data_IF_808976460302
#
_entry.id   IF_808976460302
#
_cell.length_a   1.000
_cell.length_b   1.000
_cell.length_c   1.000
_cell.angle_alpha   90.00
_cell.angle_beta   90.00
_cell.angle_gamma   90.00
#
_symmetry.space_group_name_H-M   'P 1'
#
loop_
_entity.id
_entity.type
_entity.pdbx_description
1 polymer ?
#
# COMPACT_ATOMS: atom_id res chain seq x y z
N UNK A 1 -24.20 12.04 -8.56
CA UNK A 1 -22.85 11.35 -9.98
C UNK A 1 -22.16 10.63 -8.63
N UNK A 2 -22.21 9.61 -8.13
CA UNK A 2 -21.36 8.59 -7.53
C UNK A 2 -20.07 8.51 -7.72
N UNK A 3 -18.51 9.13 -7.53
CA UNK A 3 -17.51 8.33 -7.95
C UNK A 3 -17.45 6.73 -7.09
N UNK A 4 -16.82 5.97 -7.15
CA UNK A 4 -16.91 5.00 -6.76
C UNK A 4 -15.60 5.26 -6.08
N UNK A 5 -15.50 4.99 -5.26
CA UNK A 5 -14.17 5.17 -4.23
C UNK A 5 -12.83 4.01 -5.03
N UNK A 6 -11.53 4.57 -5.34
CA UNK A 6 -10.90 3.74 -5.71
C UNK A 6 -9.69 2.60 -4.83
N UNK A 7 -10.09 1.67 -4.82
CA UNK A 7 -9.31 0.43 -3.91
C UNK A 7 -8.17 0.05 -4.34
N UNK A 8 -6.99 0.18 -3.63
CA UNK A 8 -5.77 -0.10 -3.79
C UNK A 8 -5.17 -0.62 -2.34
N UNK A 9 -4.47 -1.84 -3.52
CA UNK A 9 -3.80 -3.16 -2.78
C UNK A 9 -2.11 -2.83 -2.60
N UNK A 10 -1.41 -2.70 -1.88
CA UNK A 10 -0.04 -2.69 -1.76
C UNK A 10 0.41 -4.32 -1.18
N UNK A 11 1.37 -4.37 -1.91
CA UNK A 11 1.73 -6.49 -1.89
C UNK A 11 3.59 -6.23 -1.81
N UNK A 12 3.53 -6.98 -0.68
CA UNK A 12 4.88 -7.14 -0.56
C UNK A 12 5.45 -8.67 -0.19
N UNK A 13 6.26 -9.12 0.15
CA UNK A 13 6.87 -10.82 0.66
C UNK A 13 5.63 -11.19 1.75
N UNK A 14 6.01 -10.86 3.04
CA UNK A 14 5.64 -10.80 4.15
C UNK A 14 4.65 -10.19 4.56
N UNK A 15 4.20 -9.10 4.10
CA UNK A 15 2.83 -8.12 4.88
C UNK A 15 2.96 -7.65 5.97
N UNK A 16 4.39 -7.90 6.48
CA UNK A 16 4.84 -7.18 8.14
C UNK A 16 5.34 -5.83 8.15
N UNK A 17 6.29 -5.49 7.19
CA UNK A 17 7.16 -4.41 6.99
C UNK A 17 6.35 -3.48 5.78
N UNK A 18 6.75 -3.44 4.79
CA UNK A 18 6.83 -2.40 3.44
C UNK A 18 5.29 -2.38 3.40
N UNK A 19 4.21 -2.90 2.40
CA UNK A 19 3.19 -2.83 2.65
C UNK A 19 2.25 -2.29 3.52
N UNK A 20 2.51 -2.85 4.83
CA UNK A 20 1.33 -2.36 5.80
C UNK A 20 1.36 -0.44 6.18
N UNK A 21 2.97 -0.37 5.77
CA UNK A 21 3.48 0.88 6.46
C UNK A 21 3.08 1.95 4.82
N UNK A 22 2.80 1.19 4.09
CA UNK A 22 2.61 2.57 2.41
C UNK A 22 1.10 2.21 2.30
N UNK A 23 0.32 1.28 3.03
CA UNK A 23 -1.27 1.41 3.15
C UNK A 23 -1.65 2.23 4.47
N UNK A 24 -1.16 2.27 5.87
CA UNK A 24 -1.53 3.23 6.55
C UNK A 24 -0.80 4.51 6.25
N UNK A 25 -0.07 4.97 5.58
CA UNK A 25 0.76 5.96 4.92
C UNK A 25 -0.15 7.00 4.15
N UNK A 26 -0.62 5.89 3.16
CA UNK A 26 -1.42 6.46 2.11
C UNK A 26 -3.24 6.62 2.79
N UNK A 27 -3.42 5.85 3.21
CA UNK A 27 -4.64 6.24 3.92
C UNK A 27 -4.95 7.17 5.01
N UNK A 28 -3.83 7.79 5.74
CA UNK A 28 -3.56 8.90 6.27
C UNK A 28 -3.69 9.97 5.43
N UNK A 29 -2.66 10.34 4.56
CA UNK A 29 -2.68 11.24 3.65
C UNK A 29 -3.95 11.49 2.36
N UNK A 30 -4.82 10.13 2.45
CA UNK A 30 -5.92 10.54 1.54
C UNK A 30 -6.74 10.95 2.20
N UNK A 31 -7.25 10.87 3.89
CA UNK A 31 -7.95 11.36 4.79
C UNK A 31 -7.76 13.26 5.11
N UNK A 32 -6.30 13.38 5.29
CA UNK A 32 -5.89 14.76 5.26
C UNK A 32 -6.43 15.62 4.13
N UNK A 33 -6.35 15.06 2.85
CA UNK A 33 -6.72 15.74 1.37
C UNK A 33 -7.98 15.70 1.44
N UNK A 34 -8.79 14.73 2.11
CA UNK A 34 -10.22 14.76 1.77
C UNK A 34 -10.81 13.88 0.42
N UNK A 35 -9.70 12.97 0.27
CA UNK A 35 -9.79 12.19 -0.78
C UNK A 35 -10.12 11.08 -0.69
N UNK A 36 -11.55 10.05 -1.24
CA UNK A 36 -12.26 9.26 -0.20
C UNK A 36 -11.70 7.81 -1.01
N UNK A 37 -11.30 7.36 -0.46
CA UNK A 37 -10.43 6.05 -1.14
C UNK A 37 -10.13 4.47 0.17
N UNK A 38 -10.07 3.70 -0.77
CA UNK A 38 -10.21 2.37 0.12
C UNK A 38 -8.45 1.65 0.09
N UNK A 39 -7.98 1.03 0.87
CA UNK A 39 -6.51 0.54 0.97
C UNK A 39 -6.72 -0.43 1.83
N UNK A 40 -5.69 -1.25 1.55
CA UNK A 40 -5.54 -2.70 1.91
C UNK A 40 -3.88 -3.07 1.50
N UNK A 41 -3.59 -4.05 2.04
CA UNK A 41 -2.48 -4.11 2.00
C UNK A 41 -2.45 -6.51 2.24
N UNK A 42 -1.46 -6.80 1.27
CA UNK A 42 -1.17 -8.47 0.98
C UNK A 42 0.07 -8.87 1.18
N UNK A 43 0.53 -9.80 1.62
CA UNK A 43 1.94 -10.80 1.18
C UNK A 43 1.70 -11.59 -0.17
N UNK A 44 3.00 -11.79 -0.96
CA UNK A 44 2.98 -13.16 -1.54
C UNK A 44 2.88 -14.26 -1.14
N UNK A 45 4.07 -14.71 0.19
CA UNK A 45 4.46 -15.84 0.49
C UNK A 45 3.18 -16.58 1.37
N UNK A 46 2.73 -15.78 2.38
CA UNK A 46 1.95 -15.77 3.76
C UNK A 46 2.55 -16.72 4.81
N UNK A 47 3.54 -16.28 5.24
CA UNK A 47 4.64 -17.08 6.06
C UNK A 47 4.06 -16.16 7.18
N UNK A 48 3.37 -14.62 7.39
CA UNK A 48 2.48 -14.23 8.30
C UNK A 48 1.39 -13.78 8.59
N UNK A 49 0.58 -15.02 7.93
CA UNK A 49 -0.83 -14.84 7.56
C UNK A 49 -1.47 -15.06 9.02
N UNK A 50 -1.93 -13.90 9.33
CA UNK A 50 -2.69 -13.45 10.92
C UNK A 50 -1.86 -12.76 12.27
N UNK A 51 -0.30 -12.81 11.80
CA UNK A 51 0.46 -11.88 12.80
C UNK A 51 0.22 -10.57 12.82
N UNK A 52 0.62 -9.35 13.56
CA UNK A 52 0.99 -7.90 13.61
C UNK A 52 1.80 -7.68 12.77
N UNK A 53 1.97 -6.28 12.51
CA UNK A 53 2.85 -6.11 11.80
C UNK A 53 4.58 -6.44 12.16
N UNK A 54 5.29 -6.25 12.08
CA UNK A 54 6.98 -5.83 12.82
C UNK A 54 6.93 -4.52 13.09
N UNK A 55 7.52 -4.93 14.31
CA UNK A 55 7.14 -4.10 15.98
C UNK A 55 7.80 -2.98 15.14
N UNK A 56 9.10 -2.65 14.46
CA UNK A 56 9.81 -1.88 13.84
C UNK A 56 8.74 -0.52 13.17
N UNK A 57 7.87 -1.17 12.37
CA UNK A 57 6.75 -0.55 11.53
C UNK A 57 5.73 0.32 12.00
N UNK A 58 5.30 -1.01 13.20
CA UNK A 58 4.38 -0.38 14.51
C UNK A 58 4.99 0.82 15.28
N UNK A 59 6.08 1.11 15.40
CA UNK A 59 6.62 1.95 16.51
C UNK A 59 6.81 2.91 15.61
N UNK A 60 7.52 3.19 14.30
CA UNK A 60 7.42 4.32 13.03
C UNK A 60 5.86 4.31 13.11
N UNK A 61 5.05 3.91 12.37
CA UNK A 61 3.87 4.51 12.22
C UNK A 61 3.18 5.30 13.63
N UNK A 62 3.30 4.58 14.80
CA UNK A 62 2.29 5.35 16.05
C UNK A 62 3.76 6.36 16.27
N UNK A 63 5.11 6.78 15.98
CA UNK A 63 5.73 7.83 16.16
C UNK A 63 5.28 9.11 15.06
N UNK A 64 4.31 8.68 14.08
CA UNK A 64 3.83 9.77 12.85
C UNK A 64 2.37 10.14 13.54
N UNK A 65 2.02 9.35 14.20
CA UNK A 65 0.62 9.13 14.84
C UNK A 65 -0.53 8.36 14.17
N UNK A 66 0.04 7.80 13.10
CA UNK A 66 -0.68 6.83 12.55
C UNK A 66 -1.54 5.84 13.33
N UNK A 67 -2.46 5.41 13.51
CA UNK A 67 -2.63 4.37 14.39
C UNK A 67 -3.21 3.05 13.03
N UNK A 68 -2.43 1.92 13.52
CA UNK A 68 -2.39 0.68 12.92
C UNK A 68 -3.08 -0.30 13.62
N UNK A 69 -3.74 -0.52 14.41
CA UNK A 69 -4.27 -1.08 15.67
C UNK A 69 -5.44 -1.47 14.55
N UNK A 70 -5.47 -2.89 14.94
CA UNK A 70 -6.28 -3.71 13.68
C UNK A 70 -6.07 -4.87 12.75
N UNK A 71 -4.36 -4.09 12.43
CA UNK A 71 -4.11 -4.71 11.32
C UNK A 71 -3.48 -6.05 11.58
N UNK A 72 -3.94 -7.10 10.32
CA UNK A 72 -3.43 -8.77 10.69
C UNK A 72 -3.16 -8.70 9.26
N UNK A 73 -2.06 -9.49 9.15
CA UNK A 73 -0.54 -9.63 8.23
C UNK A 73 -1.64 -10.85 7.34
N UNK A 74 -1.82 -10.42 5.89
CA UNK A 74 -2.73 -11.62 5.07
C UNK A 74 -1.76 -11.73 3.65
N UNK A 75 -1.69 -12.89 2.98
CA UNK A 75 -1.67 -13.60 1.73
C UNK A 75 -2.74 -12.99 0.85
N UNK A 76 -2.12 -12.79 -0.37
CA UNK A 76 -3.19 -12.60 -1.63
C UNK A 76 -3.29 -13.18 -1.59
N UNK A 77 -5.22 -13.06 -2.48
CA UNK A 77 -5.78 -14.19 -2.89
C UNK A 77 -6.36 -13.85 -4.46
N UNK A 78 -6.43 -14.44 -4.96
CA UNK A 78 -6.80 -14.24 -7.06
C UNK A 78 -8.59 -13.63 -6.59
N UNK A 79 -8.97 -13.79 -5.36
CA UNK A 79 -10.13 -12.28 -5.57
C UNK A 79 -9.75 -10.75 -5.37
N UNK A 80 -8.15 -10.65 -4.98
CA UNK A 80 -7.92 -9.17 -4.96
C UNK A 80 -7.53 -8.44 -6.19
N UNK A 81 -7.68 -9.82 -7.56
CA UNK A 81 -7.23 -8.98 -8.27
C UNK A 81 -8.59 -8.43 -9.31
N UNK A 82 -9.80 -8.80 -8.76
CA UNK A 82 -11.05 -8.46 -9.16
C UNK A 82 -11.41 -7.43 -8.38
N UNK A 83 -11.39 -7.37 -6.91
CA UNK A 83 -12.01 -6.82 -5.48
C UNK A 83 -11.47 -4.92 -5.80
N UNK A 84 -9.45 -5.20 -6.46
CA UNK A 84 -8.80 -3.78 -6.26
C UNK A 84 -8.70 -3.06 -7.51
N UNK A 85 -9.29 -2.04 -7.55
CA UNK A 85 -8.74 -1.12 -8.73
C UNK A 85 -7.29 -0.73 -9.26
N UNK A 86 -6.22 -0.66 -8.34
CA UNK A 86 -4.92 -1.32 -8.44
C UNK A 86 -4.20 -2.04 -7.44
N UNK A 87 -2.98 -2.74 -8.02
CA UNK A 87 -2.39 -3.53 -7.43
C UNK A 87 -0.91 -2.77 -7.18
N UNK A 88 0.43 -2.46 -6.07
CA UNK A 88 1.35 -1.97 -6.33
C UNK A 88 1.83 -3.03 -4.92
N UNK A 89 2.70 -3.33 -5.78
CA UNK A 89 3.90 -4.52 -5.60
C UNK A 89 5.31 -3.78 -5.24
N UNK A 90 5.89 -3.87 -4.11
CA UNK A 90 6.62 -3.39 -3.08
C UNK A 90 8.44 -3.40 -4.21
N UNK A 91 8.25 -4.11 -4.91
CA UNK A 91 9.34 -4.51 -5.62
C UNK A 91 9.15 -5.23 -6.65
N UNK A 92 10.17 -5.77 -7.73
CA UNK A 92 9.88 -6.78 -9.31
C UNK A 92 9.60 -7.75 -8.43
N UNK A 93 10.22 -8.20 -7.70
CA UNK A 93 10.32 -9.89 -7.57
C UNK A 93 8.34 -10.20 -6.58
N UNK A 94 8.14 -8.80 -6.04
CA UNK A 94 6.55 -9.00 -5.52
C UNK A 94 6.00 -8.91 -7.04
N UNK A 95 6.35 -7.95 -7.70
CA UNK A 95 5.51 -7.48 -9.70
C UNK A 95 5.28 -8.94 -9.98
N UNK A 96 7.20 -9.91 -10.23
CA UNK A 96 6.54 -10.59 -11.16
C UNK A 96 5.37 -12.06 -10.46
N UNK A 97 5.98 -12.31 -8.90
CA UNK A 97 4.97 -13.30 -8.11
C UNK A 97 3.49 -12.53 -8.99
N UNK A 98 2.83 -11.24 -8.96
CA UNK A 98 1.84 -11.18 -9.20
C UNK A 98 1.21 -11.22 -10.53
N UNK A 99 2.42 -11.11 -11.25
CA UNK A 99 1.87 -11.31 -12.39
C UNK A 99 1.52 -12.93 -12.67
N UNK A 100 1.98 -13.84 -12.05
CA UNK A 100 1.68 -15.18 -12.19
C UNK A 100 0.05 -15.54 -11.91
N UNK A 101 -0.12 -15.15 -10.57
CA UNK A 101 -1.19 -15.20 -9.80
C UNK A 101 -2.56 -14.29 -10.49
N UNK A 102 -2.35 -13.09 -11.41
CA UNK A 102 -3.19 -12.53 -12.54
C UNK A 102 -3.46 -12.58 -13.86
N UNK A 103 -2.97 -14.42 -14.30
CA UNK A 103 -3.29 -15.00 -15.32
C UNK A 103 -4.49 -15.35 -15.97
N UNK A 104 -5.65 -14.41 -15.16
CA UNK A 104 -7.05 -14.75 -15.34
C UNK A 104 -7.85 -13.56 -14.83
N UNK A 105 -7.36 -12.10 -14.74
CA UNK A 105 -8.12 -10.90 -14.46
C UNK A 105 -7.64 -9.89 -14.35
N UNK A 106 -8.23 -8.87 -14.57
CA UNK A 106 -7.65 -7.13 -15.18
C UNK A 106 -6.46 -6.48 -14.37
N UNK A 107 -5.70 -6.12 -15.44
CA UNK A 107 -4.06 -4.83 -16.00
C UNK A 107 -3.76 -4.25 -15.18
N UNK A 108 -4.45 -4.07 -13.57
CA UNK A 108 -3.73 -2.54 -12.86
C UNK A 108 -2.85 -3.12 -12.32
N UNK A 109 -1.91 -3.46 -12.25
CA UNK A 109 -0.45 -3.97 -11.39
C UNK A 109 0.62 -3.16 -11.91
N UNK A 110 1.13 -2.18 -10.87
CA UNK A 110 2.13 -1.00 -10.64
C UNK A 110 2.99 -1.71 -10.23
N UNK A 111 4.36 -2.08 -10.46
CA UNK A 111 5.49 -1.94 -9.26
C UNK A 111 5.53 -0.45 -9.27
N UNK A 112 5.79 -0.25 -7.55
CA UNK A 112 6.52 0.55 -7.06
C UNK A 112 8.04 1.10 -7.74
N UNK A 113 8.33 1.15 -8.76
CA UNK A 113 9.90 0.72 -9.47
C UNK A 113 10.22 2.88 -8.52
N UNK A 114 11.32 2.87 -8.15
CA UNK A 114 11.69 4.11 -7.81
C UNK A 114 12.12 4.39 -9.22
N UNK A 115 11.18 6.02 -9.60
CA UNK A 115 11.50 7.08 -10.55
C UNK A 115 13.32 7.39 -10.69
N UNK A 116 14.06 6.74 -11.52
CA UNK A 116 15.89 7.26 -11.17
C UNK A 116 15.83 8.50 -11.80
N UNK A 117 14.23 8.94 -12.48
CA UNK A 117 14.40 10.35 -13.66
C UNK A 117 13.41 11.27 -13.01
N UNK A 118 13.32 11.15 -11.45
CA UNK A 118 12.50 12.87 -10.73
C UNK A 118 13.14 12.86 -9.63
N UNK A 119 13.72 13.51 -9.86
CA UNK A 119 14.50 14.65 -8.47
C UNK A 119 13.14 15.17 -7.33
N UNK A 120 12.98 14.49 -6.91
CA UNK A 120 12.05 14.58 -5.82
C UNK A 120 12.10 16.33 -5.54
N UNK A 121 11.04 16.94 -6.27
CA UNK A 121 10.99 18.74 -6.29
C UNK A 121 10.31 18.75 -4.56
N UNK A 122 11.25 19.74 -3.82
CA UNK A 122 10.99 19.72 -2.92
C UNK A 122 9.40 20.28 -2.76
N UNK A 123 8.74 19.66 -1.83
CA UNK A 123 7.82 20.27 -1.05
C UNK A 123 7.40 22.10 -0.49
N UNK A 124 6.82 22.90 -1.79
CA UNK A 124 6.82 24.26 -1.53
C UNK A 124 6.72 24.52 -0.42
N UNK A 125 7.73 24.49 0.75
CA UNK A 125 7.57 25.27 2.31
C UNK A 125 6.74 26.44 2.03
N UNK A 126 5.08 26.46 2.33
CA UNK A 126 4.48 27.33 2.81
C UNK A 126 4.44 28.30 3.36
N UNK A 127 5.39 29.15 2.98
CA UNK A 127 5.37 30.99 3.20
C UNK A 127 4.48 31.26 4.73
N UNK A 128 5.69 31.13 5.63
CA UNK A 128 5.64 31.66 6.81
C UNK A 128 5.46 33.51 6.69
N UNK A 129 4.19 34.29 6.07
CA UNK A 129 3.86 35.53 6.44
C UNK A 129 3.54 36.06 8.12
N UNK A 130 4.50 36.49 8.30
CA UNK A 130 4.25 37.07 9.93
C UNK A 130 5.67 38.76 9.81
#
# INVERSE_FOLDING_TARGET
MGYEKPKILFVCLGNICRSPMAEYILRRRAAEAGIPLETDSAGTSGWHDGEDMHRETAKILKKYGIDASGFTSRKIRQSDATAFDYIIAMDGKNLSELEKLSAGGRKNIQADRPDTRKRLRPCPRSVVHG
#
